data_IF_594397541950
#
_entry.id   IF_594397541950
#
_cell.length_a   1.000
_cell.length_b   1.000
_cell.length_c   1.000
_cell.angle_alpha   90.00
_cell.angle_beta   90.00
_cell.angle_gamma   90.00
#
_symmetry.space_group_name_H-M   'P 1'
#
loop_
_entity.id
_entity.type
_entity.pdbx_description
1 polymer ?
#
# COMPACT_ATOMS: atom_id res chain seq x y z
N UNK A 1 -17.49 -2.94 -11.28
CA UNK A 1 -16.63 -2.47 -10.78
C UNK A 1 -15.21 -2.22 -11.02
N UNK A 2 -14.08 -1.58 -11.25
CA UNK A 2 -12.81 -1.90 -11.41
C UNK A 2 -12.09 -3.29 -10.43
N UNK A 3 -11.10 -3.67 -10.91
CA UNK A 3 -10.66 -4.96 -10.00
C UNK A 3 -9.34 -3.87 -9.32
N UNK A 4 -8.94 -4.59 -8.00
CA UNK A 4 -7.84 -3.88 -7.24
C UNK A 4 -6.80 -3.76 -8.13
N UNK A 5 -6.37 -4.62 -9.16
CA UNK A 5 -5.26 -4.13 -9.49
C UNK A 5 -5.15 -2.94 -11.14
N UNK A 6 -6.64 -2.46 -11.06
CA UNK A 6 -6.83 -1.76 -11.82
C UNK A 6 -7.01 -0.39 -11.13
N UNK A 7 -7.58 -0.53 -9.83
CA UNK A 7 -7.71 0.64 -9.22
C UNK A 7 -6.07 0.86 -8.92
N UNK A 8 -5.57 0.07 -8.12
CA UNK A 8 -3.76 0.28 -8.00
C UNK A 8 -2.75 0.73 -9.26
N UNK A 9 -3.14 0.62 -10.72
CA UNK A 9 -2.73 1.14 -11.96
C UNK A 9 -2.99 2.75 -11.93
N UNK A 10 -4.59 3.10 -11.55
CA UNK A 10 -5.33 4.29 -11.66
C UNK A 10 -4.20 5.08 -10.09
N UNK A 11 -4.10 4.48 -9.57
CA UNK A 11 -3.12 5.55 -7.97
C UNK A 11 -1.99 5.08 -8.53
N UNK A 12 -1.13 4.60 -9.56
CA UNK A 12 -0.11 4.54 -9.53
C UNK A 12 0.32 5.40 -10.56
N UNK A 13 -0.34 5.87 -11.62
CA UNK A 13 -0.81 6.46 -12.43
C UNK A 13 -0.35 8.31 -12.00
N UNK A 14 -1.36 8.28 -11.04
CA UNK A 14 -1.79 9.41 -10.32
C UNK A 14 -0.55 9.99 -9.17
N UNK A 15 -0.38 8.97 -8.41
CA UNK A 15 0.97 9.27 -7.95
C UNK A 15 1.77 10.30 -7.92
N UNK A 16 2.66 11.32 -7.51
CA UNK A 16 3.53 12.37 -7.67
C UNK A 16 4.78 11.47 -8.05
N UNK A 17 5.94 12.34 -8.23
CA UNK A 17 7.21 11.96 -8.35
C UNK A 17 8.00 11.78 -6.77
N UNK A 18 7.26 12.24 -5.88
CA UNK A 18 7.83 12.32 -4.39
C UNK A 18 7.13 11.25 -3.86
N UNK A 19 5.73 10.51 -3.97
CA UNK A 19 4.65 9.91 -3.22
C UNK A 19 5.42 8.63 -3.85
N UNK A 20 5.75 8.42 -5.03
CA UNK A 20 6.30 7.00 -5.92
C UNK A 20 7.78 6.70 -5.27
N UNK A 21 8.49 8.10 -4.80
CA UNK A 21 9.92 7.91 -4.12
C UNK A 21 9.83 7.60 -2.60
N UNK A 22 8.68 8.23 -1.91
CA UNK A 22 8.47 7.69 -0.66
C UNK A 22 7.92 6.02 -0.54
N UNK A 23 7.17 5.29 -1.53
CA UNK A 23 6.42 4.14 -1.71
C UNK A 23 7.70 3.34 -2.04
N UNK A 24 8.67 3.98 -2.59
CA UNK A 24 9.93 3.05 -2.70
C UNK A 24 11.31 3.04 -1.91
N UNK A 25 11.20 4.19 -0.91
CA UNK A 25 11.80 4.25 -0.03
C UNK A 25 11.13 2.91 1.28
N UNK A 26 9.95 2.92 1.31
CA UNK A 26 9.70 2.11 2.60
C UNK A 26 9.33 0.42 1.80
N UNK A 27 9.91 0.58 0.50
CA UNK A 27 9.88 -0.68 -0.15
C UNK A 27 11.01 -1.03 0.46
N UNK A 28 11.95 -0.33 0.28
CA UNK A 28 13.17 -1.01 0.64
C UNK A 28 13.76 -0.96 1.79
N UNK A 29 13.08 0.07 3.29
CA UNK A 29 13.17 -0.06 4.51
C UNK A 29 13.06 -1.17 5.08
N UNK A 30 11.97 -2.17 4.35
CA UNK A 30 10.96 -2.91 5.06
C UNK A 30 12.17 -4.40 4.17
N UNK A 31 12.91 -4.36 3.32
CA UNK A 31 14.20 -5.24 2.69
C UNK A 31 15.01 -5.58 4.27
N UNK A 32 15.26 -4.29 4.42
CA UNK A 32 16.19 -4.30 5.52
C UNK A 32 16.38 -4.19 7.27
N UNK A 33 15.34 -3.76 7.41
CA UNK A 33 14.40 -3.62 8.78
C UNK A 33 13.28 -4.42 9.21
N UNK A 34 13.15 -5.53 9.58
CA UNK A 34 11.64 -6.42 10.32
C UNK A 34 11.02 -5.25 11.45
N UNK A 35 11.85 -4.36 11.72
CA UNK A 35 10.81 -3.64 12.77
C UNK A 35 10.11 -2.14 12.49
N UNK A 36 10.17 -2.06 10.81
CA UNK A 36 9.95 -1.12 9.72
C UNK A 36 8.34 -0.88 10.25
N UNK A 37 7.43 0.47 10.28
CA UNK A 37 6.18 0.60 10.83
C UNK A 37 5.29 -0.48 9.16
N UNK A 38 5.94 -0.04 8.04
CA UNK A 38 5.34 -0.54 7.24
C UNK A 38 5.35 -2.13 7.05
N UNK A 39 6.86 -2.66 7.66
CA UNK A 39 6.76 -4.14 7.58
C UNK A 39 6.18 -4.97 8.71
N UNK A 40 6.03 -4.34 9.81
CA UNK A 40 4.77 -4.74 10.94
C UNK A 40 3.96 -4.70 10.50
N UNK A 41 3.37 -3.65 9.95
CA UNK A 41 2.09 -3.18 9.57
C UNK A 41 1.57 -4.36 8.24
N UNK A 42 2.50 -4.67 7.20
CA UNK A 42 1.92 -5.82 5.96
C UNK A 42 1.64 -7.12 7.06
N UNK A 43 2.94 -7.17 7.68
CA UNK A 43 2.83 -8.69 8.69
C UNK A 43 1.38 -8.91 9.43
N UNK A 44 1.11 -8.30 9.99
CA UNK A 44 -0.15 -7.90 10.78
C UNK A 44 -1.50 -8.42 9.84
N UNK A 45 -1.26 -7.94 9.07
CA UNK A 45 -2.26 -8.18 8.03
C UNK A 45 -2.18 -10.01 7.23
N UNK A 46 -1.36 -10.49 7.54
CA UNK A 46 -1.05 -11.58 7.49
C UNK A 46 -0.66 -11.64 5.63
N UNK A 47 0.42 -10.05 5.37
CA UNK A 47 1.13 -10.08 4.03
C UNK A 47 1.93 -9.93 4.08
N UNK A 48 2.48 -11.39 3.74
CA UNK A 48 4.31 -11.20 3.78
C UNK A 48 4.72 -10.51 2.83
N UNK A 49 6.19 -10.19 2.81
CA UNK A 49 7.02 -9.43 1.82
C UNK A 49 6.61 -9.45 0.78
N UNK A 50 6.19 -8.26 0.07
CA UNK A 50 5.96 -7.99 -1.73
C UNK A 50 6.88 -8.41 -2.54
N UNK A 51 8.28 -8.04 -2.43
CA UNK A 51 9.24 -7.46 -3.05
C UNK A 51 10.26 -8.26 -3.29
N UNK A 52 9.78 -9.80 -3.96
CA UNK A 52 10.94 -10.84 -4.44
C UNK A 52 12.26 -11.11 -3.04
N UNK A 53 12.24 -12.32 -2.12
CA UNK A 53 12.88 -12.60 -1.55
C UNK A 53 14.59 -12.62 -1.69
N UNK A 54 15.34 -11.81 -1.05
CA UNK A 54 16.48 -10.82 -1.15
C UNK A 54 17.15 -9.82 -0.34
N UNK A 55 17.83 -9.75 0.64
CA UNK A 55 18.21 -8.63 1.01
C UNK A 55 19.34 -7.84 -0.01
N UNK A 56 18.59 -6.50 -0.30
CA UNK A 56 19.98 -5.44 -0.87
C UNK A 56 19.12 -5.97 -2.69
N UNK A 57 18.25 -6.28 -2.87
CA UNK A 57 17.44 -6.39 -3.95
C UNK A 57 17.12 -5.17 -4.70
N UNK A 58 17.15 -4.48 -5.92
CA UNK A 58 16.80 -2.96 -6.37
C UNK A 58 15.13 -2.93 -6.50
N UNK A 59 14.47 -2.29 -5.34
CA UNK A 59 12.84 -1.83 -6.05
C UNK A 59 13.17 -1.23 -7.21
N UNK A 60 12.42 -1.58 -8.06
CA UNK A 60 11.91 -1.45 -9.21
C UNK A 60 11.01 -0.44 -9.57
N UNK A 61 10.27 0.07 -10.42
CA UNK A 61 9.14 0.81 -10.98
C UNK A 61 7.87 -0.67 -10.93
N UNK A 62 8.50 -1.20 -11.34
CA UNK A 62 7.33 -2.70 -11.68
C UNK A 62 6.76 -2.67 -10.05
N UNK A 63 7.61 -2.91 -8.95
CA UNK A 63 7.65 -3.18 -7.52
C UNK A 63 6.55 -2.22 -6.76
N UNK A 64 7.12 -0.82 -7.03
CA UNK A 64 5.78 0.10 -6.61
C UNK A 64 4.76 0.24 -7.37
N UNK A 65 4.59 -0.43 -8.61
CA UNK A 65 2.99 -0.39 -9.47
C UNK A 65 2.51 -1.77 -8.58
N UNK A 66 3.34 -2.71 -8.30
CA UNK A 66 2.43 -3.83 -8.06
C UNK A 66 2.18 -3.19 -6.35
N UNK A 67 3.48 -3.02 -5.57
CA UNK A 67 2.33 -2.64 -4.07
C UNK A 67 1.03 -1.74 -4.14
N UNK A 68 1.00 -0.42 -5.40
CA UNK A 68 -0.34 -0.30 -5.18
C UNK A 68 -1.45 -1.18 -5.86
N UNK A 69 -0.97 -2.02 -6.29
CA UNK A 69 -2.34 -3.21 -6.35
C UNK A 69 -2.71 -3.49 -5.02
N UNK A 70 -1.29 -4.03 -4.68
CA UNK A 70 -1.72 -4.94 -3.26
C UNK A 70 -2.66 -4.09 -1.92
N UNK A 71 -1.97 -2.72 -1.92
CA UNK A 71 -2.53 -1.89 -0.97
C UNK A 71 -4.23 -1.52 -1.45
N UNK A 72 -4.99 -1.85 -2.32
CA UNK A 72 -6.28 -1.80 -3.15
C UNK A 72 -6.63 -2.91 -2.58
N UNK A 73 -6.38 -4.35 -2.66
CA UNK A 73 -6.38 -5.64 -2.00
C UNK A 73 -6.41 -5.32 -0.81
N UNK A 74 -5.56 -5.30 -0.01
CA UNK A 74 -5.53 -4.97 1.08
C UNK A 74 -6.87 -3.96 2.15
N UNK A 75 -7.05 -3.10 1.34
CA UNK A 75 -8.17 -2.77 1.69
C UNK A 75 -9.42 -2.85 1.62
N UNK A 76 -9.58 -4.11 0.60
CA UNK A 76 -10.94 -4.46 0.39
C UNK A 76 -11.23 -6.10 1.49
N UNK A 77 -10.03 -6.02 2.29
CA UNK A 77 -10.17 -7.50 2.88
C UNK A 77 -11.14 -6.97 4.20
N UNK A 78 -12.16 -8.68 4.47
CA UNK A 78 -12.35 -8.41 5.60
C UNK A 78 -12.02 -8.04 6.99
N UNK A 79 -10.60 -8.37 7.35
CA UNK A 79 -9.96 -8.16 8.21
C UNK A 79 -8.73 -6.89 8.02
N UNK A 80 -8.90 -6.16 7.31
CA UNK A 80 -8.42 -4.81 7.05
C UNK A 80 -8.95 -3.56 7.71
N UNK A 81 -8.99 -2.95 8.82
CA UNK A 81 -9.88 -2.44 9.45
C UNK A 81 -9.33 -0.95 8.97
N UNK A 82 -10.08 0.11 9.28
CA UNK A 82 -9.29 1.83 8.97
C UNK A 82 -8.35 2.23 9.64
N UNK A 83 -7.82 1.52 11.06
CA UNK A 83 -6.53 1.70 11.94
C UNK A 83 -5.40 0.98 10.73
N UNK A 84 -5.79 -0.19 10.58
CA UNK A 84 -4.67 -0.72 9.84
C UNK A 84 -4.16 -0.16 8.76
N UNK A 85 -5.76 0.67 7.90
CA UNK A 85 -5.21 1.11 6.45
C UNK A 85 -3.99 1.83 6.76
N UNK A 86 -4.96 3.10 7.91
CA UNK A 86 -3.90 4.63 8.22
C UNK A 86 -2.51 4.51 8.56
N UNK A 87 -2.49 2.86 9.00
CA UNK A 87 -0.82 2.36 9.54
C UNK A 87 0.17 2.07 8.29
N UNK A 88 -1.37 1.53 7.36
CA UNK A 88 -0.56 1.00 5.73
C UNK A 88 0.53 2.01 4.65
N UNK A 89 -0.71 3.32 4.79
CA UNK A 89 -0.35 4.33 4.34
C UNK A 89 0.49 5.48 4.86
N UNK A 90 0.50 5.71 6.38
CA UNK A 90 1.56 5.94 7.61
C UNK A 90 2.93 5.24 6.86
N UNK A 91 2.98 4.50 7.24
CA UNK A 91 4.22 3.61 7.05
C UNK A 91 4.99 3.76 5.10
N UNK A 92 3.59 3.45 4.50
CA UNK A 92 4.37 4.27 3.04
C UNK A 92 4.71 5.15 2.55
N UNK A 93 3.95 6.44 3.10
CA UNK A 93 3.91 7.85 2.60
C UNK A 93 4.40 9.19 3.35
N UNK A 94 4.08 8.75 5.04
CA UNK A 94 4.41 9.53 6.29
C UNK A 94 3.34 9.47 6.84
N UNK A 95 3.25 10.71 7.74
CA UNK A 95 2.07 10.85 8.16
C UNK A 95 1.32 11.69 8.08
N UNK A 96 -0.25 11.22 7.81
CA UNK A 96 -1.20 12.37 7.15
C UNK A 96 -1.55 12.18 5.71
N UNK A 97 -1.00 11.36 4.63
CA UNK A 97 -1.51 11.30 3.52
C UNK A 97 -2.96 10.56 2.69
N UNK A 98 -3.96 11.60 3.62
CA UNK A 98 -5.11 11.30 3.03
C UNK A 98 -5.28 11.79 1.56
N UNK A 99 -4.64 12.74 1.22
CA UNK A 99 -4.50 12.31 -0.55
C UNK A 99 -4.68 11.56 -1.01
N UNK A 100 -3.14 10.59 -0.59
CA UNK A 100 -3.65 9.19 -1.56
C UNK A 100 -4.75 8.43 -0.91
N UNK A 101 -5.55 7.80 0.32
CA UNK A 101 -6.35 7.64 0.43
C UNK A 101 -7.50 7.67 -0.28
N UNK A 102 -7.31 9.44 -0.65
CA UNK A 102 -8.61 10.45 -1.83
C UNK A 102 -8.18 8.90 -2.68
N UNK A 103 -6.81 9.46 -3.43
CA UNK A 103 -6.82 8.45 -4.64
C UNK A 103 -7.42 7.32 -5.07
N UNK A 104 -7.64 6.34 -3.75
CA UNK A 104 -7.84 5.05 -3.59
C UNK A 104 -9.67 4.91 -4.09
N UNK A 105 -10.48 5.55 -3.01
CA UNK A 105 -11.49 6.16 -3.50
C UNK A 105 -12.01 6.44 -4.93
N UNK A 106 -11.22 7.52 -5.12
CA UNK A 106 -11.09 7.81 -6.68
C UNK A 106 -11.25 7.29 -7.74
N UNK A 107 -10.00 6.16 -7.81
CA UNK A 107 -9.65 4.85 -8.49
C UNK A 107 -11.31 3.79 -8.44
N UNK A 108 -12.14 3.73 -7.65
CA UNK A 108 -13.56 2.79 -7.13
C UNK A 108 -12.98 2.06 -5.71
N UNK A 109 -12.17 2.21 -4.58
CA UNK A 109 -12.35 1.73 -3.53
C UNK A 109 -14.11 2.74 -2.81
N UNK A 110 -14.42 1.79 -1.71
CA UNK A 110 -15.58 2.36 -1.21
C UNK A 110 -14.73 3.48 0.10
N UNK A 111 -15.53 4.23 -0.02
CA UNK A 111 -15.30 5.19 1.17
C UNK A 111 -15.39 5.15 2.68
N UNK A 112 -15.89 3.93 2.74
CA UNK A 112 -16.30 3.23 4.51
C UNK A 112 -16.44 1.59 3.44
N UNK A 113 -15.64 1.13 4.29
CA UNK A 113 -15.95 -0.59 4.63
C UNK A 113 -17.71 -0.97 4.16
N UNK A 114 -18.01 -1.94 3.72
CA UNK A 114 -19.42 -2.46 3.81
C UNK A 114 -19.22 -3.08 5.31
N UNK A 115 -20.48 -2.73 5.81
CA UNK A 115 -20.73 -3.77 7.27
C UNK A 115 -20.38 -5.11 6.94
N UNK A 116 -20.29 -5.82 8.16
CA UNK A 116 -19.87 -7.52 8.47
C UNK A 116 -21.66 -7.79 8.53
N UNK A 117 -21.99 -8.31 7.37
CA UNK A 117 -23.76 -8.61 7.38
C UNK A 117 -23.34 -10.16 8.36
#
# INVERSE_FOLDING_TARGET
MPTDQEIGATVYAALTTVERASLREALRATQVDEYDDFHCALGNLGYGWPVGQGRGRRVTQKDVRKMCGWLAELRTRPDTDDTDWGRLLCGAFGDGDDRVAGLYVEAGLPKTKPALD
#
